data_IF_656791901598
#
_entry.id   IF_656791901598
#
_cell.length_a   1.000
_cell.length_b   1.000
_cell.length_c   1.000
_cell.angle_alpha   90.00
_cell.angle_beta   90.00
_cell.angle_gamma   90.00
#
_symmetry.space_group_name_H-M   'P 1'
#
loop_
_entity.id
_entity.type
_entity.pdbx_description
1 polymer ?
#
# COMPACT_ATOMS: atom_id res chain seq x y z
N UNK A 1 -7.50 18.59 15.68
CA UNK A 1 -6.07 17.65 15.36
C UNK A 1 -5.63 17.32 14.22
N UNK A 2 -4.63 17.25 13.93
CA UNK A 2 -4.33 16.47 12.96
C UNK A 2 -3.04 15.35 13.06
N UNK A 3 -3.87 14.08 13.17
CA UNK A 3 -2.87 13.06 13.24
C UNK A 3 -1.94 12.59 12.00
N UNK A 4 -0.54 12.45 12.12
CA UNK A 4 0.10 11.67 11.07
C UNK A 4 0.10 10.99 11.64
N UNK A 5 0.22 9.66 10.34
CA UNK A 5 0.41 8.45 10.61
C UNK A 5 2.03 8.02 10.74
N UNK A 6 2.28 7.69 12.18
CA UNK A 6 3.06 6.96 12.54
C UNK A 6 3.63 6.20 12.13
N UNK A 7 5.04 5.72 11.61
CA UNK A 7 5.52 4.60 10.92
C UNK A 7 6.39 4.12 11.99
N UNK A 8 6.11 2.22 12.72
CA UNK A 8 6.91 1.70 13.39
C UNK A 8 8.31 1.72 12.93
N UNK A 9 9.21 1.52 13.34
CA UNK A 9 10.85 1.26 13.02
C UNK A 9 11.10 0.10 13.13
N UNK A 10 11.74 -0.73 12.05
CA UNK A 10 11.85 -2.15 12.63
C UNK A 10 13.74 -2.28 13.32
N UNK A 11 13.82 -2.52 13.55
CA UNK A 11 15.06 -3.02 14.45
C UNK A 11 15.62 -4.93 14.55
N UNK A 12 17.02 -4.62 13.95
CA UNK A 12 17.67 -5.92 13.69
C UNK A 12 17.64 -6.74 15.26
N UNK A 13 18.50 -7.95 15.18
CA UNK A 13 19.10 -8.65 16.37
C UNK A 13 20.05 -7.70 17.46
N UNK A 14 20.67 -6.92 16.72
CA UNK A 14 21.57 -5.42 17.33
C UNK A 14 21.30 -4.26 17.99
N UNK A 15 19.65 -4.26 17.74
CA UNK A 15 19.38 -3.12 17.87
C UNK A 15 19.39 -2.03 16.89
N UNK A 16 19.90 -2.40 15.86
CA UNK A 16 20.28 -1.36 14.67
C UNK A 16 18.58 -0.98 14.24
N UNK A 17 18.59 0.32 13.82
CA UNK A 17 17.29 0.66 13.06
C UNK A 17 17.45 0.00 11.94
N UNK A 18 16.83 -1.06 10.97
CA UNK A 18 16.49 -0.94 9.81
C UNK A 18 15.54 0.13 8.61
N UNK A 19 16.84 0.74 8.26
CA UNK A 19 16.10 1.26 6.76
C UNK A 19 14.99 0.71 5.91
N UNK A 20 14.17 1.32 6.17
CA UNK A 20 12.77 1.13 5.37
C UNK A 20 12.95 0.93 3.77
N UNK A 21 13.25 -0.53 3.58
CA UNK A 21 13.28 -1.00 1.94
C UNK A 21 11.99 -0.55 1.45
N UNK A 22 11.85 0.10 0.73
CA UNK A 22 10.70 0.07 -0.16
C UNK A 22 10.91 -1.38 -1.17
N UNK A 23 9.94 -1.93 -1.36
CA UNK A 23 10.10 -3.17 -2.09
C UNK A 23 9.28 -2.81 -3.75
N UNK A 24 9.65 -1.30 -4.29
CA UNK A 24 9.66 -1.07 -5.66
C UNK A 24 10.72 -1.35 -6.33
N UNK A 25 10.92 -2.55 -7.09
CA UNK A 25 11.76 -2.77 -8.38
C UNK A 25 11.35 -2.18 -9.69
N UNK A 26 12.27 -1.31 -9.99
CA UNK A 26 12.24 -1.13 -11.44
C UNK A 26 12.30 -2.03 -12.35
N UNK A 27 11.09 -2.66 -13.34
CA UNK A 27 11.40 -3.57 -13.91
C UNK A 27 12.11 -3.20 -14.81
N UNK A 28 13.37 -3.96 -15.23
CA UNK A 28 13.65 -3.28 -16.73
C UNK A 28 12.95 -3.48 -17.48
N UNK A 29 13.59 -2.95 -19.17
CA UNK A 29 13.01 -3.10 -20.28
C UNK A 29 13.30 -4.76 -20.50
N UNK A 30 12.44 -5.77 -19.95
CA UNK A 30 12.86 -6.90 -20.95
C UNK A 30 12.30 -6.85 -22.19
N UNK A 31 13.76 -6.72 -23.32
CA UNK A 31 13.53 -6.90 -25.13
C UNK A 31 12.62 -7.39 -25.78
N UNK A 32 11.56 -7.51 -25.82
CA UNK A 32 10.32 -8.31 -25.95
C UNK A 32 9.02 -7.67 -25.61
N UNK A 33 8.02 -7.89 -26.48
CA UNK A 33 6.87 -7.28 -26.26
C UNK A 33 6.30 -7.49 -25.02
N UNK A 34 5.86 -6.62 -24.64
CA UNK A 34 5.52 -6.25 -22.67
C UNK A 34 3.84 -6.97 -22.91
N UNK A 35 3.25 -8.03 -23.26
CA UNK A 35 2.06 -8.25 -22.88
C UNK A 35 1.68 -8.43 -21.89
N UNK A 36 0.72 -6.74 -21.43
CA UNK A 36 -0.40 -6.81 -20.38
C UNK A 36 -1.32 -7.93 -20.04
N UNK A 37 -2.03 -8.18 -19.48
CA UNK A 37 -3.14 -9.17 -19.77
C UNK A 37 -4.37 -7.66 -18.71
N UNK A 38 -5.16 -7.52 -19.93
CA UNK A 38 -6.25 -6.54 -20.27
C UNK A 38 -7.11 -6.87 -19.27
N UNK A 39 -6.58 -7.60 -17.37
CA UNK A 39 -7.54 -7.58 -16.71
C UNK A 39 -7.56 -5.74 -16.24
N UNK A 40 -8.77 -5.31 -16.06
CA UNK A 40 -8.78 -4.26 -15.52
C UNK A 40 -8.59 -4.04 -13.92
N UNK A 41 -7.72 -2.99 -13.59
CA UNK A 41 -7.16 -3.42 -12.18
C UNK A 41 -8.52 -2.26 -11.74
N UNK A 42 -9.25 -2.66 -10.49
CA UNK A 42 -10.40 -1.83 -10.21
C UNK A 42 -9.73 -0.15 -9.72
N UNK A 43 -9.78 0.66 -10.33
CA UNK A 43 -9.26 1.56 -10.42
C UNK A 43 -9.48 2.57 -8.85
N UNK A 44 -10.98 1.50 -8.15
CA UNK A 44 -11.03 1.90 -6.64
C UNK A 44 -9.48 1.98 -5.66
N UNK A 45 -9.03 0.61 -6.23
CA UNK A 45 -7.81 0.63 -5.07
C UNK A 45 -8.41 -0.86 -3.99
N UNK A 46 -7.45 -1.45 -3.39
CA UNK A 46 -8.02 -2.23 -2.49
C UNK A 46 -7.84 -1.45 -0.88
N UNK A 47 -8.85 -2.11 -0.11
CA UNK A 47 -7.69 -1.63 1.89
C UNK A 47 -7.93 -2.74 2.08
N UNK A 48 -6.70 -3.08 2.60
CA UNK A 48 -6.79 -4.40 3.69
C UNK A 48 -6.00 -4.35 5.32
N UNK A 49 -7.44 -4.17 6.00
CA UNK A 49 -7.11 -4.51 7.36
C UNK A 49 -6.44 -5.98 7.74
N UNK A 50 -5.60 -5.63 8.72
CA UNK A 50 -4.69 -6.89 9.51
C UNK A 50 -5.32 -6.85 10.98
N UNK A 51 -5.59 -7.49 11.52
CA UNK A 51 -5.98 -7.09 12.82
C UNK A 51 -5.41 -8.86 13.72
N UNK A 52 -4.39 -8.47 14.28
CA UNK A 52 -3.85 -9.89 15.69
C UNK A 52 -4.85 -9.92 16.32
N UNK A 53 -4.92 -10.99 16.06
CA UNK A 53 -6.38 -12.21 17.04
C UNK A 53 -5.52 -13.49 17.73
N UNK A 54 -6.19 -12.91 19.01
CA UNK A 54 -5.71 -13.85 19.92
C UNK A 54 -6.78 -14.25 20.60
N UNK A 55 -6.60 -15.48 20.78
CA UNK A 55 -7.46 -17.05 21.84
C UNK A 55 -7.14 -17.83 22.47
N UNK A 56 -7.96 -17.56 23.85
CA UNK A 56 -7.88 -18.97 24.46
C UNK A 56 -8.68 -19.76 24.74
N UNK A 57 -8.11 -21.51 23.77
CA UNK A 57 -9.17 -22.32 24.40
C UNK A 57 -9.81 -23.23 25.38
N UNK A 58 -10.33 -24.22 24.80
CA UNK A 58 -10.78 -24.98 26.21
C UNK A 58 -9.64 -25.52 27.16
N UNK A 59 -8.60 -26.12 25.94
CA UNK A 59 -7.23 -26.86 26.86
C UNK A 59 -6.60 -25.96 27.63
N UNK A 60 -7.07 -24.70 27.79
CA UNK A 60 -6.29 -23.72 28.77
C UNK A 60 -5.04 -23.20 27.78
N UNK A 61 -4.88 -23.43 26.21
CA UNK A 61 -3.55 -23.27 25.08
C UNK A 61 -4.28 -21.60 24.88
N UNK A 62 -3.16 -20.81 24.36
CA UNK A 62 -3.17 -19.53 23.94
C UNK A 62 -2.56 -19.68 22.30
N UNK A 63 -3.69 -18.96 21.45
CA UNK A 63 -3.68 -19.18 19.80
C UNK A 63 -3.68 -17.51 19.32
N UNK A 64 -2.72 -17.50 18.51
CA UNK A 64 -2.50 -16.14 17.81
C UNK A 64 -2.85 -15.91 16.71
N UNK A 65 -3.24 -15.21 15.71
CA UNK A 65 -3.24 -15.03 14.16
C UNK A 65 -3.29 -13.85 13.78
N UNK A 66 -2.88 -13.71 12.25
CA UNK A 66 -3.14 -12.42 11.50
C UNK A 66 -4.26 -12.69 10.98
N UNK A 67 -5.48 -12.28 11.19
CA UNK A 67 -7.10 -11.80 10.53
C UNK A 67 -6.65 -10.83 9.32
N UNK A 68 -7.17 -11.14 8.43
CA UNK A 68 -6.73 -9.96 6.77
C UNK A 68 -8.33 -9.92 6.11
N UNK A 69 -8.71 -8.70 6.22
CA UNK A 69 -9.95 -8.50 5.10
C UNK A 69 -9.74 -7.61 4.07
N UNK A 70 -9.87 -7.76 2.65
CA UNK A 70 -9.79 -7.05 1.80
C UNK A 70 -11.27 -6.45 1.34
N UNK A 71 -11.35 -4.99 1.10
CA UNK A 71 -12.17 -4.34 0.98
C UNK A 71 -12.30 -3.44 -0.10
N UNK A 72 -13.06 -3.49 -1.42
CA UNK A 72 -13.18 -2.92 -2.70
C UNK A 72 -12.53 -1.22 -1.70
N UNK A 73 -11.32 -0.42 -2.08
CA UNK A 73 -11.33 1.14 -2.00
C UNK A 73 -12.66 2.09 -2.24
N UNK A 74 -12.40 3.16 -1.92
CA UNK A 74 -13.27 4.13 -2.06
C UNK A 74 -13.77 4.78 -3.29
N UNK A 75 -13.29 3.98 -4.39
CA UNK A 75 -13.00 4.89 -6.00
C UNK A 75 -12.31 6.10 -5.98
N UNK A 76 -11.51 6.47 -7.66
CA UNK A 76 -11.22 7.58 -7.45
C UNK A 76 -12.03 8.47 -6.98
N UNK A 77 -13.17 8.59 -6.94
CA UNK A 77 -13.81 9.82 -6.58
C UNK A 77 -14.02 10.23 -5.11
N UNK A 78 -13.43 9.24 -4.37
CA UNK A 78 -13.18 9.61 -2.89
C UNK A 78 -11.66 10.51 -2.36
N UNK A 79 -10.37 10.29 -3.84
CA UNK A 79 -9.21 10.93 -3.01
C UNK A 79 -9.30 11.88 -4.22
N UNK A 80 -10.20 12.56 -4.89
CA UNK A 80 -9.84 14.03 -5.86
C UNK A 80 -8.89 13.92 -6.21
N UNK A 81 -8.35 12.31 -6.64
CA UNK A 81 -6.91 12.29 -7.58
C UNK A 81 -7.47 12.64 -8.54
N UNK A 82 -6.61 13.81 -8.67
CA UNK A 82 -6.46 14.06 -11.00
C UNK A 82 -5.57 13.60 -11.28
N UNK A 83 -5.49 12.49 -11.75
CA UNK A 83 -4.90 11.99 -12.74
C UNK A 83 -5.22 12.48 -14.56
N UNK A 84 -4.25 12.94 -15.13
CA UNK A 84 -4.35 13.20 -16.35
C UNK A 84 -4.54 14.93 -16.52
N UNK A 85 -4.50 15.88 -15.36
CA UNK A 85 -4.60 16.73 -15.42
C UNK A 85 -3.04 17.60 -16.54
N UNK A 86 -3.26 17.36 -17.70
CA UNK A 86 -1.83 18.55 -18.37
C UNK A 86 -2.63 19.40 -18.05
N UNK A 87 -1.62 20.50 -16.97
CA UNK A 87 -1.46 21.82 -16.60
C UNK A 87 -0.35 22.08 -18.22
N UNK A 88 -1.28 22.71 -19.03
CA UNK A 88 -0.71 23.34 -19.69
C UNK A 88 0.55 24.28 -19.50
N UNK A 89 1.85 24.32 -19.39
CA UNK A 89 3.13 25.39 -19.12
C UNK A 89 2.23 26.73 -19.39
N UNK A 90 2.93 27.29 -18.08
CA UNK A 90 2.80 29.20 -17.77
C UNK A 90 2.94 29.19 -19.10
N UNK A 91 2.69 30.12 -20.12
CA UNK A 91 3.37 30.97 -21.43
C UNK A 91 3.37 32.39 -20.16
N UNK A 92 4.63 32.79 -19.81
CA UNK A 92 5.33 34.03 -19.52
C UNK A 92 5.32 34.87 -20.64
N UNK A 93 4.04 35.45 -20.57
CA UNK A 93 4.49 36.85 -21.55
C UNK A 93 4.88 37.86 -20.54
N UNK A 94 6.62 38.09 -21.41
CA UNK A 94 7.16 39.18 -20.40
C UNK A 94 8.27 39.66 -21.24
#
# INVERSE_FOLDING_TARGET
MKFRRGRIPRFDEHGVRLEPVLPGRILERTDGPVMFRDEEISRAGVHVTRTPVLTRWHGGGVFGWTSRRAQTGQGEAASNLQYDAAIPPRTVTG
#
